data_IF_462660701166
#
_entry.id   IF_462660701166
#
_cell.length_a   1.000
_cell.length_b   1.000
_cell.length_c   1.000
_cell.angle_alpha   90.00
_cell.angle_beta   90.00
_cell.angle_gamma   90.00
#
_symmetry.space_group_name_H-M   'P 1'
#
loop_
_entity.id
_entity.type
_entity.pdbx_description
1 polymer ?
#
# COMPACT_ATOMS: atom_id res chain seq x y z
N UNK A 1 1.00 -9.29 -7.15
CA UNK A 1 0.52 -7.81 -7.27
C UNK A 1 -0.50 -7.82 -6.56
N UNK A 2 -1.03 -6.89 -5.89
CA UNK A 2 -2.27 -6.12 -5.65
C UNK A 2 -2.74 -5.03 -5.58
N UNK A 3 -3.69 -5.08 -6.20
CA UNK A 3 -4.80 -3.29 -6.07
C UNK A 3 -6.09 -3.25 -5.40
N UNK A 4 -6.55 -2.71 -4.61
CA UNK A 4 -7.64 -2.00 -4.30
C UNK A 4 -8.35 -1.23 -4.46
N UNK A 5 -9.78 -1.21 -5.54
CA UNK A 5 -10.29 -0.13 -5.32
C UNK A 5 -11.51 0.19 -4.15
N UNK A 6 -10.34 1.74 -3.73
CA UNK A 6 -11.37 1.58 -2.73
C UNK A 6 -12.26 3.26 -2.99
N UNK A 7 -13.40 2.98 -2.80
CA UNK A 7 -13.65 4.28 -2.53
C UNK A 7 -15.45 4.17 -1.93
N UNK A 8 -15.13 4.51 -0.51
CA UNK A 8 -16.22 5.42 0.21
C UNK A 8 -15.53 6.17 1.41
N UNK A 9 -15.15 7.41 0.83
CA UNK A 9 -14.87 8.13 2.18
C UNK A 9 -13.39 8.62 1.62
N UNK A 10 -12.85 10.40 2.23
CA UNK A 10 -11.39 10.89 1.90
C UNK A 10 -10.57 10.00 2.95
N UNK A 11 -8.85 9.22 2.49
CA UNK A 11 -8.33 9.02 3.60
C UNK A 11 -8.30 6.99 3.47
N UNK A 12 -7.65 6.71 4.09
CA UNK A 12 -6.93 5.30 4.36
C UNK A 12 -7.55 5.10 5.65
N UNK A 13 -8.29 5.62 6.43
CA UNK A 13 -8.44 5.66 8.19
C UNK A 13 -10.16 5.44 7.57
N UNK A 14 -10.90 6.03 6.67
CA UNK A 14 -12.37 5.69 6.95
C UNK A 14 -12.74 5.04 5.56
N UNK A 15 -12.06 4.57 4.33
CA UNK A 15 -12.25 4.07 3.41
C UNK A 15 -12.64 2.53 3.43
N UNK A 16 -13.39 2.18 2.47
CA UNK A 16 -14.29 0.40 2.63
C UNK A 16 -13.64 0.02 1.17
N UNK A 17 -13.12 -0.96 1.07
CA UNK A 17 -12.85 -1.88 0.18
C UNK A 17 -14.25 -2.61 -0.66
N UNK A 18 -14.38 -1.95 -2.09
CA UNK A 18 -15.15 -2.38 -2.84
C UNK A 18 -15.11 -3.38 -4.21
N UNK A 19 -13.56 -3.48 -4.40
CA UNK A 19 -12.67 -4.15 -4.78
C UNK A 19 -11.39 -4.56 -4.50
N UNK A 20 -11.19 -6.34 -4.71
CA UNK A 20 -9.96 -6.37 -3.62
C UNK A 20 -9.36 -7.57 -5.11
N UNK A 21 -8.15 -6.97 -5.76
CA UNK A 21 -7.62 -7.80 -7.00
C UNK A 21 -6.31 -8.26 -6.56
N UNK A 22 -5.94 -9.55 -6.83
CA UNK A 22 -4.32 -10.23 -6.58
C UNK A 22 -3.96 -11.04 -7.81
N UNK A 23 -2.91 -10.82 -8.37
CA UNK A 23 -2.36 -11.84 -9.54
C UNK A 23 -0.79 -12.33 -8.88
N UNK A 24 -0.72 -13.62 -9.00
CA UNK A 24 0.96 -14.08 -9.09
C UNK A 24 0.59 -14.84 -10.15
N UNK A 25 1.64 -14.89 -11.34
CA UNK A 25 1.38 -15.09 -12.68
C UNK A 25 0.09 -15.55 -13.32
N UNK A 26 -0.09 -16.37 -13.90
CA UNK A 26 -1.55 -16.96 -14.47
C UNK A 26 -2.38 -17.03 -12.96
N UNK A 27 -2.31 -16.42 -11.73
CA UNK A 27 -3.22 -17.29 -10.94
C UNK A 27 -4.29 -15.76 -10.24
N UNK A 28 -5.27 -15.51 -10.50
CA UNK A 28 -6.03 -14.19 -10.23
C UNK A 28 -6.58 -14.28 -9.37
N UNK A 29 -6.70 -13.42 -7.80
CA UNK A 29 -8.44 -13.27 -7.48
C UNK A 29 -8.53 -11.84 -7.55
N UNK A 30 -10.13 -12.52 -7.38
CA UNK A 30 -11.15 -10.76 -7.71
C UNK A 30 -11.84 -11.01 -6.77
N UNK A 31 -12.36 -10.10 -5.78
CA UNK A 31 -13.24 -10.35 -4.86
C UNK A 31 -14.34 -8.70 -4.97
N UNK A 32 -15.23 -8.22 -5.19
CA UNK A 32 -16.00 -7.61 -4.60
C UNK A 32 -16.91 -7.81 -3.36
N UNK A 33 -16.65 -6.31 -2.66
CA UNK A 33 -17.53 -6.60 -1.41
C UNK A 33 -18.53 -5.23 -1.55
N UNK A 34 -19.66 -5.08 -1.31
CA UNK A 34 -20.41 -4.00 -0.76
C UNK A 34 -19.94 -3.08 0.71
N UNK A 35 -19.84 -1.59 0.35
CA UNK A 35 -19.67 -0.93 1.37
C UNK A 35 -20.87 -0.71 2.41
N UNK A 36 -20.31 -0.56 3.46
CA UNK A 36 -21.33 -0.04 4.64
C UNK A 36 -21.81 1.46 4.14
N UNK A 37 -20.95 2.21 4.10
CA UNK A 37 -21.36 3.70 3.43
C UNK A 37 -21.94 3.82 2.54
N UNK A 38 -22.65 4.79 2.26
CA UNK A 38 -22.95 5.24 0.65
C UNK A 38 -21.78 5.43 -0.59
N UNK A 39 -21.39 5.01 -1.45
CA UNK A 39 -20.67 5.69 -2.09
C UNK A 39 -20.71 7.11 -2.92
N UNK A 40 -19.84 7.93 -2.91
CA UNK A 40 -19.83 9.22 -3.14
C UNK A 40 -20.45 9.21 -4.68
N UNK A 41 -20.24 10.13 -5.34
CA UNK A 41 -20.44 10.20 -6.57
C UNK A 41 -18.74 10.25 -7.47
N UNK A 42 -18.22 10.93 -7.06
CA UNK A 42 -16.17 10.59 -7.51
C UNK A 42 -15.79 9.00 -7.18
N UNK A 43 -16.44 8.61 -6.34
CA UNK A 43 -16.25 7.08 -6.15
C UNK A 43 -16.40 6.24 -7.34
N UNK A 44 -17.91 6.15 -8.09
CA UNK A 44 -18.34 6.00 -8.71
C UNK A 44 -18.05 6.24 -9.83
N UNK A 45 -17.81 7.46 -10.49
CA UNK A 45 -16.66 8.58 -11.23
C UNK A 45 -15.67 7.56 -11.67
N UNK A 46 -14.67 7.19 -10.83
CA UNK A 46 -13.92 6.73 -10.90
C UNK A 46 -13.27 5.25 -10.65
N UNK A 47 -14.36 4.69 -10.16
CA UNK A 47 -14.37 2.88 -10.14
C UNK A 47 -14.99 1.97 -11.20
N UNK A 48 -16.01 2.94 -11.46
CA UNK A 48 -17.67 2.71 -12.72
C UNK A 48 -18.06 2.03 -11.92
N UNK A 49 -17.55 1.49 -10.47
CA UNK A 49 -18.78 1.20 -9.36
C UNK A 49 -20.39 1.71 -9.49
N UNK A 50 -21.28 1.30 -8.83
CA UNK A 50 -22.10 1.84 -8.71
C UNK A 50 -23.26 0.94 -7.40
N UNK A 51 -24.13 1.36 -6.59
CA UNK A 51 -24.93 1.21 -5.59
C UNK A 51 -26.00 0.72 -6.41
N UNK A 52 -27.13 0.26 -6.79
CA UNK A 52 -28.29 -0.05 -6.72
C UNK A 52 -28.87 -0.76 -6.36
N UNK A 53 -30.35 -0.23 -5.41
CA UNK A 53 -31.09 -1.13 -4.54
C UNK A 53 -30.44 -2.05 -3.42
N UNK A 54 -29.07 -1.94 -3.27
CA UNK A 54 -28.02 -2.31 -2.20
C UNK A 54 -27.66 -3.90 -3.24
N UNK A 55 -27.35 -3.81 -4.70
CA UNK A 55 -26.65 -4.42 -5.01
C UNK A 55 -25.56 -3.62 -6.12
N UNK A 56 -24.49 -4.21 -6.02
CA UNK A 56 -23.19 -3.16 -6.86
C UNK A 56 -23.13 -3.56 -8.40
N UNK A 57 -23.07 -3.08 -9.25
CA UNK A 57 -22.92 -2.58 -10.87
C UNK A 57 -21.84 -2.20 -11.14
N UNK A 58 -21.18 -2.77 -12.84
CA UNK A 58 -20.44 -2.75 -13.20
C UNK A 58 -20.90 -1.99 -14.79
N UNK A 59 -21.10 -0.65 -15.18
CA UNK A 59 -22.15 -0.41 -15.82
C UNK A 59 -23.30 -1.17 -16.13
N UNK A 60 -24.25 -1.82 -16.92
CA UNK A 60 -25.17 -2.29 -16.60
C UNK A 60 -25.12 -4.06 -16.67
N UNK A 61 -23.99 -4.41 -15.87
CA UNK A 61 -23.41 -5.91 -15.64
C UNK A 61 -23.72 -5.80 -13.61
N UNK A 62 -24.75 -6.34 -13.17
CA UNK A 62 -24.58 -6.93 -11.93
C UNK A 62 -23.45 -7.77 -11.30
N UNK A 63 -22.56 -7.22 -10.45
CA UNK A 63 -21.65 -8.08 -9.54
C UNK A 63 -21.84 -8.78 -8.18
N UNK A 64 -21.42 -9.82 -8.35
CA UNK A 64 -21.80 -11.13 -7.30
C UNK A 64 -20.80 -10.36 -5.88
N UNK A 65 -20.94 -9.86 -5.03
CA UNK A 65 -20.28 -9.59 -3.61
C UNK A 65 -20.36 -10.58 -2.68
N UNK A 66 -19.30 -10.26 -1.88
CA UNK A 66 -19.01 -11.12 -1.02
C UNK A 66 -19.04 -10.38 0.08
N UNK A 67 -19.33 -10.75 1.86
CA UNK A 67 -18.99 -9.67 2.80
C UNK A 67 -17.59 -9.84 3.18
N UNK A 68 -17.09 -8.26 3.11
CA UNK A 68 -15.86 -8.41 3.37
C UNK A 68 -14.43 -9.14 3.89
N UNK A 69 -15.23 -9.77 5.39
CA UNK A 69 -14.14 -10.64 6.24
C UNK A 69 -14.45 -11.78 5.65
N UNK A 70 -15.36 -12.43 4.76
CA UNK A 70 -14.64 -13.72 3.81
C UNK A 70 -14.14 -13.36 2.85
N UNK A 71 -14.14 -12.08 2.49
CA UNK A 71 -13.27 -11.65 1.41
C UNK A 71 -11.99 -11.45 1.55
N UNK A 72 -11.35 -11.29 2.73
CA UNK A 72 -9.93 -11.33 3.55
C UNK A 72 -9.99 -13.31 3.70
N UNK A 73 -10.51 -13.61 4.08
CA UNK A 73 -10.46 -15.22 4.63
C UNK A 73 -9.78 -15.61 3.17
N UNK A 74 -11.08 -15.51 2.10
CA UNK A 74 -10.19 -16.57 1.07
C UNK A 74 -9.17 -15.57 0.20
N UNK A 75 -8.74 -14.35 0.57
CA UNK A 75 -7.69 -13.33 0.12
C UNK A 75 -6.38 -14.53 0.88
N UNK A 76 -6.74 -14.70 1.72
CA UNK A 76 -5.41 -15.48 3.07
C UNK A 76 -5.66 -16.49 2.47
N UNK A 77 -6.35 -17.58 2.03
CA UNK A 77 -6.37 -18.72 1.35
C UNK A 77 -5.36 -18.89 -0.04
N UNK A 78 -6.18 -17.66 -1.07
CA UNK A 78 -5.28 -17.70 -2.02
C UNK A 78 -4.08 -17.48 -2.12
N UNK A 79 -3.62 -16.69 -1.13
CA UNK A 79 -1.82 -16.28 -0.30
C UNK A 79 -1.00 -17.71 0.08
N UNK A 80 -2.06 -18.12 0.86
CA UNK A 80 -1.63 -19.93 1.30
C UNK A 80 -0.96 -20.78 0.45
N UNK A 81 -2.03 -20.56 -0.67
CA UNK A 81 -1.69 -21.48 -1.60
C UNK A 81 -0.68 -21.97 -2.50
N UNK A 82 0.00 -20.67 -2.75
CA UNK A 82 1.15 -20.42 -3.23
C UNK A 82 2.39 -21.29 -3.02
N UNK A 83 2.40 -21.37 -1.18
CA UNK A 83 3.32 -22.25 -0.38
C UNK A 83 4.88 -21.66 -0.33
N UNK A 84 4.52 -20.40 -0.21
CA UNK A 84 6.19 -19.92 -0.57
C UNK A 84 6.04 -18.60 0.07
N UNK A 85 7.23 -18.11 0.70
CA UNK A 85 7.39 -16.48 1.15
C UNK A 85 6.75 -15.28 0.18
N UNK A 86 5.86 -14.39 0.96
CA UNK A 86 5.31 -13.53 -0.25
C UNK A 86 5.44 -11.89 -0.17
N UNK A 87 6.25 -11.23 -1.08
CA UNK A 87 6.27 -10.04 -1.33
C UNK A 87 4.79 -9.72 -1.88
N UNK A 88 4.08 -8.66 -1.41
CA UNK A 88 3.02 -8.05 -1.56
C UNK A 88 3.47 -6.61 -2.56
N UNK A 89 2.61 -6.49 -3.41
CA UNK A 89 3.28 -5.39 -4.66
C UNK A 89 1.79 -4.64 -5.11
N UNK A 90 2.07 -3.16 -4.73
CA UNK A 90 1.38 -2.33 -5.25
C UNK A 90 1.58 -0.83 -5.94
N UNK A 91 0.87 0.05 -6.49
CA UNK A 91 1.07 1.19 -7.00
C UNK A 91 1.05 2.05 -5.97
N UNK A 92 1.97 2.93 -5.26
CA UNK A 92 1.62 3.41 -4.31
C UNK A 92 1.01 2.74 -3.23
N UNK A 93 1.58 1.85 -2.93
CA UNK A 93 0.59 0.71 -2.32
C UNK A 93 0.80 0.84 -0.27
N UNK A 94 2.16 2.09 -0.03
CA UNK A 94 2.65 2.42 1.09
C UNK A 94 1.57 3.12 1.39
N UNK A 95 1.05 4.22 0.98
CA UNK A 95 -0.24 5.51 0.72
C UNK A 95 -1.26 4.67 1.21
N UNK A 96 -1.96 3.96 -0.12
CA UNK A 96 -2.99 3.43 -0.31
C UNK A 96 -3.44 1.72 0.26
N UNK A 97 -2.96 1.12 -0.60
CA UNK A 97 -2.97 -0.68 -0.62
C UNK A 97 -3.04 -1.14 1.01
N UNK A 98 -1.73 -0.73 1.53
CA UNK A 98 -1.67 -1.15 2.41
C UNK A 98 -1.69 -1.25 3.69
N UNK A 99 -1.53 0.33 4.10
CA UNK A 99 -2.58 0.74 5.07
C UNK A 99 -4.20 0.49 5.45
N UNK A 100 -4.76 -0.02 4.31
CA UNK A 100 -5.81 -0.09 3.98
C UNK A 100 -6.61 -2.00 4.35
N UNK A 101 -5.61 -2.75 4.06
CA UNK A 101 -5.19 -4.45 4.15
C UNK A 101 -5.16 -3.97 5.29
N UNK A 102 -4.25 -4.04 5.97
CA UNK A 102 -3.74 -4.07 7.37
C UNK A 102 -4.59 -3.61 8.33
N UNK A 103 -5.13 -2.91 7.78
CA UNK A 103 -6.78 -2.18 9.04
C UNK A 103 -7.74 -3.51 8.92
N UNK A 104 -7.91 -3.93 7.93
CA UNK A 104 -8.78 -5.15 7.90
C UNK A 104 -8.36 -6.48 8.41
N UNK A 105 -7.11 -6.51 8.04
CA UNK A 105 -6.27 -7.78 8.75
C UNK A 105 -6.56 -7.54 10.29
N UNK A 106 -6.26 -6.68 11.12
CA UNK A 106 -6.45 -5.90 12.40
C UNK A 106 -7.98 -6.29 12.98
N UNK A 107 -8.77 -5.99 12.32
CA UNK A 107 -9.79 -5.63 12.90
C UNK A 107 -10.97 -7.41 12.86
N UNK A 108 -10.32 -7.82 11.59
CA UNK A 108 -11.03 -9.14 11.51
C UNK A 108 -9.48 -10.09 12.30
N UNK A 109 -8.68 -9.70 13.08
CA UNK A 109 -8.12 -10.53 13.90
C UNK A 109 -7.07 -11.99 12.95
N UNK A 110 -6.80 -11.45 12.09
CA UNK A 110 -6.10 -12.16 10.53
C UNK A 110 -4.38 -12.14 10.56
N UNK A 111 -4.10 -11.03 11.32
CA UNK A 111 -3.20 -10.27 11.43
C UNK A 111 -1.82 -11.64 11.51
N UNK A 112 -2.41 -12.60 12.53
CA UNK A 112 -0.90 -13.52 12.32
C UNK A 112 -0.99 -15.09 11.63
N UNK A 113 -2.20 -15.40 10.70
CA UNK A 113 -2.13 -16.04 9.98
C UNK A 113 -1.76 -15.40 8.35
N UNK A 114 -1.51 -13.82 8.58
CA UNK A 114 -1.22 -13.23 7.18
C UNK A 114 0.15 -12.99 7.27
N UNK A 115 1.35 -12.73 8.63
CA UNK A 115 2.74 -13.09 8.74
C UNK A 115 3.22 -14.31 8.85
N UNK A 116 2.40 -15.44 8.76
CA UNK A 116 3.22 -16.73 7.80
C UNK A 116 3.42 -16.61 6.54
N UNK A 117 2.96 -16.12 5.89
CA UNK A 117 2.50 -16.17 4.46
C UNK A 117 3.04 -14.73 3.41
N UNK A 118 3.20 -13.68 4.08
CA UNK A 118 3.26 -12.67 3.67
C UNK A 118 4.63 -11.65 4.66
N UNK A 119 5.70 -12.02 3.53
CA UNK A 119 7.46 -11.25 4.57
C UNK A 119 7.38 -10.02 4.02
N UNK A 120 6.82 -9.54 3.08
CA UNK A 120 7.10 -7.93 2.74
C UNK A 120 6.70 -6.88 2.02
N UNK A 121 6.67 -6.01 2.01
CA UNK A 121 5.85 -5.29 1.13
C UNK A 121 6.86 -4.31 -0.09
N UNK A 122 6.33 -4.14 -1.18
CA UNK A 122 6.84 -3.34 -2.39
C UNK A 122 6.05 -2.23 -3.22
N UNK A 123 6.61 -1.04 -3.51
CA UNK A 123 5.81 -0.05 -4.01
C UNK A 123 6.43 0.42 -5.06
N UNK A 124 5.65 0.20 -6.23
CA UNK A 124 6.07 0.26 -7.53
C UNK A 124 6.44 1.52 -8.12
N UNK A 125 5.28 2.38 -7.25
CA UNK A 125 5.76 3.93 -7.73
C UNK A 125 7.44 4.25 -6.95
N UNK A 126 7.50 4.30 -6.33
CA UNK A 126 8.72 4.06 -5.56
C UNK A 126 9.94 3.55 -6.47
N UNK A 127 9.53 2.47 -6.64
CA UNK A 127 10.44 1.47 -7.77
C UNK A 127 10.79 2.05 -9.21
N UNK A 128 9.75 2.55 -9.87
CA UNK A 128 9.48 2.89 -11.10
C UNK A 128 10.42 4.56 -11.16
N UNK A 129 10.88 5.24 -10.06
CA UNK A 129 11.27 6.29 -9.73
C UNK A 129 12.84 6.20 -9.79
N UNK A 130 13.14 5.39 -9.25
CA UNK A 130 14.70 4.53 -9.24
C UNK A 130 15.32 3.98 -10.87
N UNK A 131 13.98 3.19 -11.66
CA UNK A 131 14.43 2.82 -12.73
C UNK A 131 14.38 4.10 -13.95
N UNK A 132 13.14 4.79 -13.89
CA UNK A 132 12.39 5.95 -14.77
C UNK A 132 13.87 7.25 -14.30
N UNK A 133 15.04 7.20 -14.05
CA UNK A 133 15.78 8.63 -13.68
C UNK A 133 15.65 9.93 -14.59
N UNK A 134 15.10 9.77 -15.70
CA UNK A 134 15.09 10.71 -16.73
C UNK A 134 13.93 10.93 -16.48
N UNK A 135 12.72 10.60 -16.60
CA UNK A 135 11.21 10.72 -16.50
C UNK A 135 11.09 11.52 -15.00
N UNK A 136 12.16 11.23 -13.96
CA UNK A 136 11.76 11.75 -12.98
C UNK A 136 12.28 13.23 -12.51
N UNK A 137 14.20 13.57 -13.62
CA UNK A 137 14.64 14.83 -13.92
C UNK A 137 13.38 15.65 -14.40
N UNK A 138 12.62 15.15 -15.61
CA UNK A 138 11.53 15.93 -16.39
C UNK A 138 10.10 16.40 -15.17
N UNK A 139 10.32 15.72 -14.40
CA UNK A 139 9.22 15.75 -13.79
C UNK A 139 7.68 15.16 -14.37
N UNK A 140 8.19 14.31 -14.98
CA UNK A 140 7.12 12.87 -15.78
C UNK A 140 5.98 12.64 -14.54
N UNK A 141 4.70 12.25 -14.96
CA UNK A 141 3.92 12.17 -13.99
C UNK A 141 3.99 10.42 -14.01
N UNK A 142 3.86 9.57 -12.43
CA UNK A 142 4.28 8.35 -12.45
C UNK A 142 2.75 7.79 -11.88
N UNK A 143 1.37 8.38 -12.47
CA UNK A 143 0.42 7.50 -12.42
C UNK A 143 0.29 6.61 -12.94
N UNK A 144 -0.46 5.51 -13.03
CA UNK A 144 -0.43 3.53 -13.51
C UNK A 144 -0.84 4.14 -15.29
N UNK A 145 -1.94 5.09 -15.30
CA UNK A 145 -2.46 5.53 -16.67
C UNK A 145 -1.46 6.13 -16.96
N UNK A 146 -0.21 7.24 -16.43
CA UNK A 146 0.98 7.93 -17.81
C UNK A 146 1.50 6.85 -17.73
N UNK A 147 1.93 6.06 -16.72
CA UNK A 147 2.90 5.01 -17.32
C UNK A 147 2.24 3.98 -18.53
N UNK A 148 0.97 3.79 -18.49
CA UNK A 148 0.53 2.71 -19.45
C UNK A 148 0.95 3.43 -20.57
N UNK A 149 0.27 4.41 -20.90
CA UNK A 149 0.25 5.23 -22.17
C UNK A 149 1.30 5.65 -22.59
N UNK A 150 2.54 5.59 -21.83
CA UNK A 150 3.93 6.04 -22.29
C UNK A 150 4.75 4.73 -22.98
N UNK A 151 4.17 3.90 -22.10
CA UNK A 151 5.26 2.88 -21.68
C UNK A 151 4.80 1.42 -22.62
N UNK A 152 2.88 1.49 -22.44
CA UNK A 152 2.33 -0.02 -23.29
C UNK A 152 1.27 0.72 -24.54
N UNK A 153 1.09 1.78 -24.12
CA UNK A 153 -0.06 2.55 -25.85
C UNK A 153 -1.08 3.32 -24.83
N UNK A 154 -1.91 3.81 -25.93
CA UNK A 154 -2.91 4.53 -25.16
C UNK A 154 -4.75 3.36 -25.31
N UNK A 155 -4.20 2.61 -25.97
CA UNK A 155 -5.57 1.03 -25.65
C UNK A 155 -5.43 0.56 -24.14
N UNK A 156 -4.35 0.93 -23.59
CA UNK A 156 -3.75 -0.05 -22.57
C UNK A 156 -4.23 0.84 -21.14
N UNK A 157 -4.73 2.27 -21.40
CA UNK A 157 -5.54 3.11 -20.81
C UNK A 157 -7.30 3.09 -20.52
N UNK A 158 -7.75 2.14 -21.34
CA UNK A 158 -9.01 1.99 -21.00
C UNK A 158 -9.19 0.77 -19.58
N UNK A 159 -10.60 1.10 -19.04
CA UNK A 159 -10.78 0.63 -17.75
C UNK A 159 -9.88 0.43 -16.69
N UNK A 160 -8.97 1.41 -16.87
CA UNK A 160 -8.19 1.78 -15.75
C UNK A 160 -8.76 2.35 -14.33
N UNK A 161 -8.66 2.02 -12.92
CA UNK A 161 -9.50 2.10 -11.92
C UNK A 161 -10.76 0.93 -11.36
N UNK A 162 -10.76 -0.12 -12.27
CA UNK A 162 -10.82 -1.28 -12.15
C UNK A 162 -9.45 -2.41 -11.72
N UNK A 163 -9.53 -2.89 -10.07
CA UNK A 163 -8.27 -3.42 -9.80
C UNK A 163 -7.80 -4.71 -10.37
N UNK A 164 -8.51 -5.17 -11.43
CA UNK A 164 -8.49 -6.49 -11.91
C UNK A 164 -7.72 -5.86 -13.31
N UNK A 165 -8.08 -4.88 -13.53
CA UNK A 165 -7.62 -4.29 -14.92
C UNK A 165 -6.20 -3.78 -14.37
N UNK A 166 -6.20 -2.60 -13.53
CA UNK A 166 -5.23 -1.80 -12.88
C UNK A 166 -3.70 -3.35 -12.56
N UNK A 167 -3.82 -4.25 -12.08
CA UNK A 167 -2.85 -5.29 -11.26
C UNK A 167 -2.55 -5.74 -12.68
N UNK A 168 -3.28 -5.92 -13.86
CA UNK A 168 -3.02 -6.55 -15.25
C UNK A 168 -1.62 -5.68 -15.85
N UNK A 169 -2.51 -4.33 -15.70
CA UNK A 169 -1.53 -3.52 -16.89
C UNK A 169 -0.15 -2.91 -15.42
N UNK A 170 -0.04 -3.25 -14.27
CA UNK A 170 1.01 -2.82 -13.52
C UNK A 170 2.09 -4.37 -14.05
N UNK A 171 1.67 -5.21 -13.71
CA UNK A 171 2.34 -6.56 -14.30
C UNK A 171 2.86 -6.48 -15.41
N UNK A 172 2.00 -5.78 -16.76
CA UNK A 172 2.86 -5.55 -18.13
C UNK A 172 3.90 -4.67 -18.04
N UNK A 173 3.36 -3.43 -16.84
CA UNK A 173 4.50 -2.29 -16.84
C UNK A 173 5.76 -2.62 -16.28
N UNK A 174 5.96 -3.71 -15.47
CA UNK A 174 6.61 -4.23 -14.66
C UNK A 174 7.83 -4.85 -15.46
N UNK A 175 7.06 -5.61 -16.60
CA UNK A 175 7.98 -6.14 -17.33
C UNK A 175 8.29 -5.25 -18.81
N UNK A 176 7.78 -4.60 -18.55
CA UNK A 176 7.95 -3.79 -19.81
C UNK A 176 9.32 -2.61 -19.78
N UNK A 177 9.08 -2.30 -18.51
CA UNK A 177 9.90 -1.25 -17.92
C UNK A 177 11.38 -2.26 -17.50
N UNK A 178 11.27 -3.46 -17.51
CA UNK A 178 12.51 -4.82 -17.39
C UNK A 178 12.51 -4.43 -15.44
N UNK A 179 11.64 -4.44 -14.86
CA UNK A 179 12.05 -4.19 -13.54
C UNK A 179 12.86 -5.75 -12.91
N UNK A 180 14.28 -6.05 -12.42
CA UNK A 180 14.66 -6.82 -11.92
C UNK A 180 13.83 -7.65 -10.34
N UNK A 181 13.42 -8.64 -10.50
CA UNK A 181 13.20 -9.26 -9.28
C UNK A 181 13.76 -8.80 -8.01
N UNK A 182 14.76 -9.56 -7.76
CA UNK A 182 16.01 -9.25 -7.27
C UNK A 182 15.98 -7.57 -6.34
N UNK A 183 15.71 -6.43 -7.24
CA UNK A 183 16.06 -5.34 -6.96
C UNK A 183 14.36 -5.41 -6.44
N UNK A 184 13.20 -5.31 -7.12
CA UNK A 184 11.90 -5.57 -6.34
C UNK A 184 11.98 -5.98 -4.78
N UNK A 185 12.78 -7.03 -4.71
CA UNK A 185 13.05 -7.84 -3.35
C UNK A 185 14.17 -6.54 -2.28
N UNK A 186 15.59 -6.44 -3.13
CA UNK A 186 15.90 -5.07 -2.12
C UNK A 186 15.35 -3.94 -1.90
N UNK A 187 14.18 -3.70 -2.58
CA UNK A 187 13.45 -2.26 -1.98
C UNK A 187 12.08 -2.47 -1.55
N UNK A 188 12.03 -3.63 -0.66
CA UNK A 188 10.83 -4.01 -0.25
C UNK A 188 11.20 -4.10 1.33
N UNK A 189 10.02 -3.63 1.93
CA UNK A 189 10.01 -3.58 3.30
C UNK A 189 9.42 -4.57 3.92
N UNK A 190 9.60 -5.14 4.99
CA UNK A 190 9.69 -6.41 5.31
C UNK A 190 8.24 -6.09 6.45
N UNK A 191 7.38 -7.33 6.99
CA UNK A 191 6.08 -6.99 7.48
C UNK A 191 6.61 -6.65 8.90
N UNK A 192 7.53 -7.71 9.39
CA UNK A 192 7.48 -6.75 10.98
C UNK A 192 8.46 -5.34 10.86
N UNK A 193 8.75 -5.03 10.06
CA UNK A 193 8.96 -3.74 9.84
C UNK A 193 7.54 -3.20 9.52
N UNK A 194 6.85 -3.26 8.69
CA UNK A 194 5.68 -2.35 8.29
C UNK A 194 4.92 -2.26 9.57
N UNK A 195 4.91 -3.42 10.12
CA UNK A 195 3.62 -3.31 11.44
C UNK A 195 4.07 -1.96 12.80
N UNK A 196 5.79 -2.45 12.79
CA UNK A 196 6.86 -1.56 14.08
C UNK A 196 6.50 -0.18 13.76
N UNK A 197 6.55 0.55 12.57
CA UNK A 197 6.10 1.75 11.77
C UNK A 197 4.58 2.33 12.08
N UNK A 198 3.68 1.28 11.53
CA UNK A 198 2.39 1.70 12.30
C UNK A 198 2.40 1.68 13.34
N UNK A 199 2.69 0.55 14.34
CA UNK A 199 2.72 0.75 15.76
C UNK A 199 2.96 1.94 16.52
N UNK A 200 4.45 2.45 16.25
CA UNK A 200 5.09 3.72 15.93
C UNK A 200 4.28 5.02 15.91
N UNK A 201 3.61 4.86 14.81
CA UNK A 201 3.02 6.12 13.83
C UNK A 201 1.69 6.09 14.96
N UNK A 202 0.82 5.06 15.03
CA UNK A 202 -0.20 5.17 16.25
C UNK A 202 0.07 5.95 17.53
N UNK A 203 0.85 4.93 17.74
CA UNK A 203 1.88 5.74 19.35
C UNK A 203 1.94 6.87 19.29
N UNK A 204 2.51 7.27 18.54
CA UNK A 204 3.35 9.06 17.95
C UNK A 204 2.55 9.76 17.74
N UNK A 205 1.02 8.85 17.38
CA UNK A 205 0.48 10.62 16.70
C UNK A 205 -0.17 11.57 17.29
N UNK A 206 -0.09 12.74 16.83
CA UNK A 206 0.11 14.21 17.58
C UNK A 206 1.69 14.62 18.34
N UNK A 207 1.86 13.64 18.38
CA UNK A 207 2.98 13.90 19.47
C UNK A 207 4.59 14.12 18.62
N UNK A 208 4.91 13.05 17.42
CA UNK A 208 5.93 13.46 16.58
C UNK A 208 4.80 13.58 15.15
N UNK A 209 6.32 14.05 13.97
CA UNK A 209 5.56 13.76 12.57
C UNK A 209 5.95 12.58 12.16
N UNK A 210 4.63 12.10 11.21
CA UNK A 210 5.41 11.16 10.43
C UNK A 210 6.47 10.53 10.06
N UNK A 211 7.19 11.89 9.43
CA UNK A 211 8.61 11.56 9.51
C UNK A 211 9.57 10.90 10.97
N UNK A 212 8.92 11.44 12.06
CA UNK A 212 9.95 11.03 13.16
C UNK A 212 9.60 9.51 13.25
N UNK A 213 8.48 9.63 13.07
CA UNK A 213 7.82 7.84 13.68
C UNK A 213 8.54 7.28 12.66
N UNK A 214 8.55 7.36 11.23
CA UNK A 214 9.48 6.64 10.12
C UNK A 214 10.74 6.12 10.40
N UNK A 215 11.42 7.56 10.63
CA UNK A 215 12.76 7.28 11.48
C UNK A 215 13.18 6.50 12.83
N UNK A 216 12.02 6.35 13.63
CA UNK A 216 12.13 5.54 14.72
C UNK A 216 11.86 4.30 14.69
N UNK A 217 10.79 4.02 13.58
CA UNK A 217 10.68 2.25 12.89
C UNK A 217 12.04 1.92 12.11
N UNK A 218 12.76 2.85 11.18
CA UNK A 218 13.93 2.51 10.55
C UNK A 218 15.12 2.25 11.65
N UNK A 219 15.33 3.01 12.58
CA UNK A 219 16.81 2.97 13.62
C UNK A 219 15.77 2.15 14.66
N UNK A 220 15.42 1.48 14.52
CA UNK A 220 15.27 0.08 15.73
C UNK A 220 14.77 1.14 17.09
N UNK A 221 14.42 2.05 16.91
CA UNK A 221 14.58 3.16 18.15
C UNK A 221 13.14 2.44 18.93
N UNK A 222 13.26 2.05 20.07
CA UNK A 222 12.17 1.73 21.05
C UNK A 222 12.46 2.90 22.00
N UNK A 223 10.57 2.67 22.88
CA UNK A 223 10.45 3.57 24.25
C UNK A 223 11.83 2.81 25.33
N UNK A 224 12.58 2.21 25.43
CA UNK A 224 13.23 1.78 25.93
C UNK A 224 14.17 2.81 25.76
N UNK A 225 15.13 3.01 24.48
CA UNK A 225 15.96 3.94 24.01
C UNK A 225 15.75 5.14 24.27
N UNK A 226 14.56 5.68 23.76
CA UNK A 226 14.09 6.86 23.82
C UNK A 226 13.76 7.29 25.48
N UNK A 227 13.83 6.21 26.46
CA UNK A 227 13.88 6.92 27.89
C UNK A 227 15.48 6.93 28.27
N UNK A 228 16.15 5.79 27.93
CA UNK A 228 17.80 6.09 28.23
C UNK A 228 18.58 7.38 27.34
N UNK A 229 17.91 7.70 26.29
CA UNK A 229 18.35 8.69 25.92
C UNK A 229 18.32 10.17 26.93
N UNK A 230 16.85 9.77 27.14
CA UNK A 230 16.08 11.40 28.08
C UNK A 230 16.68 11.40 28.97
N UNK A 231 17.19 10.09 29.20
CA UNK A 231 17.77 9.90 31.15
C UNK A 231 19.51 10.34 30.95
N UNK A 232 20.28 10.14 30.19
CA UNK A 232 21.25 10.68 29.65
C UNK A 232 21.40 11.98 29.50
N UNK A 233 20.70 12.41 28.98
CA UNK A 233 21.36 13.73 28.26
C UNK A 233 19.93 14.49 28.22
N UNK A 234 18.61 14.49 28.62
CA UNK A 234 17.47 14.97 28.34
C UNK A 234 17.22 15.35 27.44
N UNK A 235 16.36 16.10 26.72
CA UNK A 235 15.88 16.70 25.59
C UNK A 235 16.84 16.36 24.47
N UNK A 236 18.40 17.10 24.74
CA UNK A 236 18.90 17.24 23.49
C UNK A 236 19.69 15.86 23.32
N UNK A 237 19.49 14.68 24.09
CA UNK A 237 20.27 13.38 23.94
C UNK A 237 18.94 12.34 22.82
N UNK A 238 17.33 12.82 23.35
CA UNK A 238 16.64 12.43 22.42
C UNK A 238 16.36 12.58 21.25
N UNK A 239 17.24 14.49 21.08
CA UNK A 239 17.15 14.96 19.64
C UNK A 239 18.11 14.57 18.61
N UNK A 240 18.87 14.31 18.95
CA UNK A 240 20.21 13.90 18.65
C UNK A 240 19.96 12.16 17.93
N UNK A 241 19.39 11.14 18.67
CA UNK A 241 19.04 10.30 18.93
C UNK A 241 18.23 10.03 17.40
N UNK A 242 16.85 11.20 17.06
CA UNK A 242 16.29 11.40 16.43
C UNK A 242 16.87 11.93 15.24
N UNK A 243 17.95 12.70 14.97
CA UNK A 243 18.49 13.79 13.89
C UNK A 243 19.15 12.59 12.99
N UNK A 244 18.55 13.19 11.81
CA UNK A 244 19.63 12.83 11.01
C UNK A 244 21.22 13.31 10.15
N UNK A 245 21.70 12.79 10.24
CA UNK A 245 23.27 12.94 9.67
C UNK A 245 23.02 13.52 8.16
N UNK A 246 23.09 14.99 8.23
CA UNK A 246 23.54 15.88 7.02
C UNK A 246 24.99 16.23 7.03
N UNK A 247 26.09 16.00 5.85
CA UNK A 247 27.02 16.59 5.64
C UNK A 247 27.68 16.21 7.65
N UNK A 248 27.72 15.39 7.82
CA UNK A 248 28.41 14.96 9.42
C UNK A 248 28.00 15.98 10.36
N UNK A 249 26.51 16.21 10.17
CA UNK A 249 25.97 17.21 11.59
C UNK A 249 24.38 16.86 11.45
N UNK A 250 23.91 16.61 13.10
CA UNK A 250 22.75 16.26 13.29
C UNK A 250 21.39 17.49 12.95
N UNK A 251 20.33 16.93 12.24
CA UNK A 251 19.65 17.78 11.77
C UNK A 251 18.24 17.04 12.19
N UNK A 252 17.69 18.30 12.85
CA UNK A 252 16.37 18.15 13.42
C UNK A 252 15.12 18.65 12.26
N UNK A 253 14.34 17.69 11.55
CA UNK A 253 13.36 18.55 10.75
C UNK A 253 12.44 19.94 12.44
N UNK A 254 12.66 21.21 11.82
CA UNK A 254 11.74 22.02 12.86
C UNK A 254 10.50 22.33 12.07
N UNK A 255 9.61 22.31 13.12
CA UNK A 255 7.99 22.85 12.36
C UNK A 255 8.38 24.10 11.38
#
# INVERSE_FOLDING_TARGET
MLDNTARVGFGTEKAEICQISAKHKDAVFNAYSLPLKKMSQEAENVTGLKIIRGEMFSGNEKLSTTPIKTVFENFLIYLKSFNSPIILIAHNGFRFDFPIILRYLFQYKMMEQFKKTVVGFADTLTIFKNFLTKRQEEKQSFKVEDLARDFLGPEFTEGLHNAAQDIKILSTLIDKINVPNDKIISMAKSTPFILADRALKKYFKGAVTSVIASKIALGRINLTTLKKAFQLGGYDSVKMLLAENINNKPRVTKK
#
